data_IF_751289203278
#
_entry.id   IF_751289203278
#
_cell.length_a   1.000
_cell.length_b   1.000
_cell.length_c   1.000
_cell.angle_alpha   90.00
_cell.angle_beta   90.00
_cell.angle_gamma   90.00
#
_symmetry.space_group_name_H-M   'P 1'
#
loop_
_entity.id
_entity.type
_entity.pdbx_description
1 polymer ?
#
# COMPACT_ATOMS: atom_id res chain seq x y z
N UNK A 1 -43.02 -7.56 -29.12
CA UNK A 1 -42.55 -9.05 -30.06
C UNK A 1 -42.37 -10.44 -29.26
N UNK A 2 -43.28 -10.88 -28.16
CA UNK A 2 -43.20 -11.77 -27.25
C UNK A 2 -43.06 -12.75 -27.39
N UNK A 3 -41.84 -13.88 -27.29
CA UNK A 3 -41.81 -14.97 -27.76
C UNK A 3 -42.21 -15.85 -26.54
N UNK A 4 -43.10 -16.48 -26.71
CA UNK A 4 -43.34 -17.71 -25.37
C UNK A 4 -42.77 -18.67 -26.11
N UNK A 5 -41.83 -19.20 -25.14
CA UNK A 5 -41.49 -20.73 -25.36
C UNK A 5 -42.22 -21.24 -24.55
N UNK A 6 -42.74 -22.29 -25.36
CA UNK A 6 -44.11 -23.45 -24.73
C UNK A 6 -42.74 -24.75 -24.75
N UNK A 7 -42.93 -25.27 -23.33
CA UNK A 7 -41.50 -26.53 -22.98
C UNK A 7 -43.12 -27.19 -23.40
N UNK A 8 -43.05 -28.20 -23.76
CA UNK A 8 -43.92 -29.52 -24.13
C UNK A 8 -43.73 -30.38 -22.57
N UNK A 9 -45.01 -30.97 -21.79
CA UNK A 9 -44.85 -31.88 -20.90
C UNK A 9 -44.69 -33.12 -21.78
N UNK A 10 -44.01 -33.99 -21.85
CA UNK A 10 -43.44 -35.31 -21.46
C UNK A 10 -42.63 -36.31 -21.87
N UNK A 11 -41.90 -36.32 -20.35
CA UNK A 11 -41.11 -37.55 -20.48
C UNK A 11 -41.66 -38.11 -19.19
N UNK A 12 -42.27 -39.37 -19.78
CA UNK A 12 -41.73 -40.60 -18.60
C UNK A 12 -40.78 -40.83 -18.13
N UNK A 13 -40.46 -41.21 -16.94
CA UNK A 13 -40.28 -41.47 -15.58
C UNK A 13 -38.85 -42.44 -16.19
N UNK A 14 -37.75 -42.13 -15.75
CA UNK A 14 -36.41 -42.85 -16.04
C UNK A 14 -35.26 -42.17 -14.72
N UNK A 15 -35.54 -42.92 -13.96
CA UNK A 15 -34.53 -43.17 -12.69
C UNK A 15 -34.15 -41.56 -12.15
N UNK A 16 -34.76 -41.65 -10.84
CA UNK A 16 -34.29 -40.65 -9.83
C UNK A 16 -32.98 -40.24 -9.57
N UNK A 17 -31.78 -41.27 -10.17
CA UNK A 17 -30.29 -41.56 -9.42
C UNK A 17 -29.59 -40.18 -10.63
N UNK A 18 -29.82 -40.10 -11.74
CA UNK A 18 -28.97 -39.38 -12.70
C UNK A 18 -29.03 -37.62 -12.34
N UNK A 19 -30.14 -37.14 -11.99
CA UNK A 19 -30.57 -35.97 -11.42
C UNK A 19 -29.53 -35.44 -10.53
N UNK A 20 -29.05 -36.31 -9.11
CA UNK A 20 -28.00 -36.10 -8.07
C UNK A 20 -26.87 -35.61 -8.35
N UNK A 21 -26.30 -36.28 -9.88
CA UNK A 21 -24.99 -36.28 -10.14
C UNK A 21 -24.30 -35.39 -10.95
N UNK A 22 -25.25 -34.26 -11.37
CA UNK A 22 -25.44 -33.69 -12.49
C UNK A 22 -25.27 -31.91 -11.04
N UNK A 23 -25.69 -31.87 -10.51
CA UNK A 23 -25.47 -30.77 -9.68
C UNK A 23 -24.65 -30.37 -9.04
N UNK A 24 -23.56 -31.60 -8.70
CA UNK A 24 -22.43 -30.80 -7.88
C UNK A 24 -20.72 -31.06 -9.19
N UNK A 25 -21.45 -31.48 -10.17
CA UNK A 25 -20.43 -31.21 -11.22
C UNK A 25 -20.49 -29.98 -11.62
N UNK A 26 -21.82 -29.31 -11.64
CA UNK A 26 -22.14 -27.93 -12.09
C UNK A 26 -21.35 -27.38 -10.98
N UNK A 27 -21.71 -27.30 -10.18
CA UNK A 27 -21.03 -26.40 -8.68
C UNK A 27 -19.12 -26.63 -8.75
N UNK A 28 -18.73 -27.72 -9.37
CA UNK A 28 -17.88 -27.72 -9.22
C UNK A 28 -16.71 -27.15 -10.34
N UNK A 29 -17.76 -26.82 -11.50
CA UNK A 29 -16.78 -26.62 -12.78
C UNK A 29 -17.26 -24.63 -12.41
N UNK A 30 -18.19 -24.13 -11.71
CA UNK A 30 -18.33 -22.92 -11.55
C UNK A 30 -17.51 -22.15 -10.91
N UNK A 31 -16.81 -23.39 -9.59
CA UNK A 31 -15.81 -22.87 -8.74
C UNK A 31 -14.47 -22.90 -9.06
N UNK A 32 -14.49 -23.95 -10.33
CA UNK A 32 -12.92 -23.64 -10.98
C UNK A 32 -12.75 -22.60 -11.88
N UNK A 33 -13.95 -21.90 -12.61
CA UNK A 33 -13.46 -20.86 -13.54
C UNK A 33 -13.73 -19.80 -12.45
N UNK A 34 -14.31 -19.47 -10.90
CA UNK A 34 -13.79 -18.28 -10.35
C UNK A 34 -12.16 -18.47 -9.97
N UNK A 35 -11.95 -19.46 -9.67
CA UNK A 35 -10.59 -19.84 -9.49
C UNK A 35 -9.51 -19.11 -10.78
N UNK A 36 -9.66 -20.20 -11.50
CA UNK A 36 -9.08 -19.47 -12.94
C UNK A 36 -9.05 -18.28 -13.24
N UNK A 37 -10.22 -17.51 -13.01
CA UNK A 37 -10.50 -15.91 -13.46
C UNK A 37 -9.39 -15.16 -12.03
N UNK A 38 -9.36 -15.46 -11.29
CA UNK A 38 -8.33 -14.78 -10.42
C UNK A 38 -6.94 -14.81 -10.86
N UNK A 39 -5.92 -15.46 -11.62
CA UNK A 39 -5.17 -15.94 -11.71
C UNK A 39 -4.54 -15.23 -12.96
N UNK A 40 -5.15 -14.61 -13.65
CA UNK A 40 -5.34 -13.66 -15.16
C UNK A 40 -5.49 -12.14 -15.33
N UNK A 41 -5.75 -11.49 -14.15
CA UNK A 41 -5.57 -10.29 -14.16
C UNK A 41 -4.08 -9.38 -14.73
N UNK A 42 -4.43 -8.81 -15.84
CA UNK A 42 -3.13 -7.76 -16.10
C UNK A 42 -3.66 -6.41 -15.50
N UNK A 43 -2.90 -5.86 -15.00
CA UNK A 43 -2.74 -4.60 -14.76
C UNK A 43 -1.80 -3.56 -15.06
N UNK A 44 -1.81 -3.57 -16.47
CA UNK A 44 -1.14 -2.76 -17.37
C UNK A 44 -1.42 -1.23 -17.83
N UNK A 45 -2.78 -0.93 -17.20
CA UNK A 45 -3.50 0.14 -16.83
C UNK A 45 -3.68 0.55 -15.64
N UNK A 46 -3.12 0.36 -14.68
CA UNK A 46 -3.12 0.41 -13.16
C UNK A 46 -1.90 0.61 -12.68
N UNK A 47 -1.53 2.19 -11.88
CA UNK A 47 -1.01 2.97 -11.57
C UNK A 47 -0.56 2.78 -9.81
N UNK A 48 -0.38 2.33 -9.23
CA UNK A 48 0.17 2.20 -7.81
C UNK A 48 0.77 3.09 -7.27
N UNK A 49 0.49 4.34 -6.81
CA UNK A 49 1.47 4.86 -5.86
C UNK A 49 1.95 4.96 -4.36
N UNK A 50 3.41 4.84 -4.31
CA UNK A 50 3.45 4.14 -2.63
C UNK A 50 4.06 5.96 -2.74
N UNK A 51 3.67 6.71 -0.97
CA UNK A 51 3.79 8.12 -0.68
C UNK A 51 4.89 7.76 0.57
N UNK A 52 5.90 7.96 0.80
CA UNK A 52 6.53 7.76 2.08
C UNK A 52 7.51 9.07 2.25
N UNK A 53 7.75 9.27 3.61
CA UNK A 53 9.12 10.25 4.46
C UNK A 53 10.30 10.21 3.78
N UNK A 54 10.69 8.93 3.81
CA UNK A 54 11.97 8.66 4.06
C UNK A 54 12.40 8.04 2.72
N UNK A 55 13.90 7.68 2.05
CA UNK A 55 14.56 6.71 1.81
C UNK A 55 14.68 5.70 2.42
N UNK A 56 13.96 4.45 2.02
CA UNK A 56 13.68 3.42 2.99
C UNK A 56 12.23 2.35 3.54
N UNK A 57 11.44 3.89 3.39
CA UNK A 57 9.75 3.43 4.01
C UNK A 57 9.58 2.34 3.32
N UNK A 58 9.50 2.77 2.32
CA UNK A 58 9.13 1.06 0.84
C UNK A 58 8.93 0.25 0.95
N UNK A 59 9.94 -0.14 1.90
CA UNK A 59 10.42 -1.80 2.81
C UNK A 59 9.14 -2.13 3.54
N UNK A 60 8.87 -1.24 3.73
CA UNK A 60 7.24 -1.75 4.22
C UNK A 60 6.17 -2.06 3.68
N UNK A 61 5.99 -2.10 2.60
CA UNK A 61 5.12 -2.75 1.35
C UNK A 61 6.08 -3.08 0.31
N UNK A 62 7.45 -3.68 0.23
CA UNK A 62 8.17 -4.08 -0.96
C UNK A 62 7.76 -5.21 -1.41
N UNK A 63 7.15 -6.46 -0.58
CA UNK A 63 6.24 -7.30 -1.72
C UNK A 63 5.31 -7.16 -2.03
N UNK A 64 4.50 -6.21 -1.81
CA UNK A 64 3.35 -6.01 -2.29
C UNK A 64 3.69 -5.31 -3.87
N UNK A 65 4.43 -4.15 -3.54
CA UNK A 65 4.71 -3.66 -4.78
C UNK A 65 5.51 -4.49 -6.12
N UNK A 66 6.56 -4.70 -5.40
CA UNK A 66 6.78 -6.30 -6.44
C UNK A 66 5.98 -7.21 -6.80
N UNK A 67 4.96 -7.57 -6.10
CA UNK A 67 3.87 -8.53 -6.69
C UNK A 67 3.06 -7.63 -8.12
N UNK A 68 2.78 -6.40 -7.56
CA UNK A 68 1.98 -5.31 -8.70
C UNK A 68 2.80 -5.42 -9.86
N UNK A 69 4.27 -4.82 -10.39
CA UNK A 69 5.17 -4.54 -10.97
C UNK A 69 5.17 -5.89 -11.64
N UNK A 70 5.56 -7.18 -10.99
CA UNK A 70 5.86 -8.53 -11.93
C UNK A 70 3.92 -8.55 -12.94
N UNK A 71 2.94 -8.28 -12.17
CA UNK A 71 1.82 -8.19 -12.85
C UNK A 71 1.46 -6.81 -13.70
N UNK A 72 2.35 -6.29 -14.11
CA UNK A 72 2.27 -5.28 -15.29
C UNK A 72 2.03 -4.05 -14.78
N UNK A 73 1.59 -3.67 -13.22
CA UNK A 73 1.31 -2.17 -12.49
C UNK A 73 2.49 -1.44 -12.82
N UNK A 74 1.90 -0.22 -12.98
CA UNK A 74 3.45 0.72 -12.52
C UNK A 74 3.39 0.95 -11.54
N UNK A 75 3.88 1.26 -11.02
CA UNK A 75 4.95 1.27 -9.54
C UNK A 75 5.32 2.75 -9.23
N UNK A 76 4.85 3.87 -8.74
CA UNK A 76 5.22 5.24 -8.81
C UNK A 76 5.82 5.57 -7.40
N UNK A 77 7.10 5.79 -6.90
CA UNK A 77 7.50 6.09 -5.47
C UNK A 77 7.88 7.53 -5.20
N UNK A 78 6.97 8.27 -4.03
CA UNK A 78 7.18 9.26 -3.96
C UNK A 78 7.95 9.02 -2.71
N UNK A 79 9.15 10.20 -2.57
CA UNK A 79 9.98 10.15 -1.26
C UNK A 79 9.61 12.01 -0.64
N UNK A 80 9.39 11.75 0.52
CA UNK A 80 9.36 13.45 0.88
C UNK A 80 11.12 14.23 1.29
N UNK A 81 11.33 13.51 1.93
CA UNK A 81 12.44 14.09 2.66
C UNK A 81 14.20 13.33 2.09
N UNK A 82 15.18 13.90 2.44
CA UNK A 82 16.42 13.50 2.11
C UNK A 82 17.01 12.51 2.73
N UNK A 83 16.46 12.33 4.13
CA UNK A 83 17.23 11.58 5.03
C UNK A 83 18.17 11.12 5.78
N UNK A 84 18.75 13.23 5.78
CA UNK A 84 19.84 13.55 6.49
C UNK A 84 20.16 12.99 7.57
N UNK A 85 19.15 13.24 8.16
CA UNK A 85 19.14 13.04 9.80
C UNK A 85 19.13 11.06 10.10
N UNK A 86 19.27 10.19 9.37
CA UNK A 86 18.88 8.86 9.17
C UNK A 86 20.72 8.38 9.93
N UNK A 87 21.38 8.82 10.48
CA UNK A 87 22.89 8.00 11.46
C UNK A 87 22.64 7.11 11.54
N UNK A 88 23.13 6.03 11.12
CA UNK A 88 23.61 4.78 11.86
C UNK A 88 24.92 4.17 11.81
N UNK A 89 24.82 3.36 11.97
CA UNK A 89 26.61 2.22 12.70
C UNK A 89 27.19 1.83 11.43
N UNK A 90 25.87 1.72 9.80
CA UNK A 90 26.27 0.98 9.33
C UNK A 90 27.06 2.05 7.91
N UNK A 91 27.39 2.95 8.72
CA UNK A 91 28.11 4.18 7.71
C UNK A 91 28.77 5.18 8.49
N UNK A 92 29.78 5.43 8.03
CA UNK A 92 30.77 7.02 8.98
C UNK A 92 30.62 7.87 8.71
N UNK A 93 29.07 8.04 8.07
CA UNK A 93 28.91 9.44 7.87
C UNK A 93 28.07 10.12 8.64
N UNK A 94 28.50 11.44 9.28
CA UNK A 94 27.99 11.86 9.96
C UNK A 94 26.11 12.46 9.51
N UNK A 95 25.38 13.40 10.01
CA UNK A 95 23.84 14.21 9.53
C UNK A 95 24.23 15.11 8.91
N UNK A 96 23.91 15.19 7.39
CA UNK A 96 24.04 16.49 7.13
C UNK A 96 24.13 15.69 4.86
N UNK A 97 24.88 16.45 3.86
CA UNK A 97 23.83 16.68 2.49
C UNK A 97 24.72 15.29 2.39
N UNK A 98 25.56 14.71 2.85
CA UNK A 98 26.80 13.47 2.29
C UNK A 98 26.19 12.46 2.67
N UNK A 99 25.12 11.74 3.57
CA UNK A 99 24.33 11.57 3.95
C UNK A 99 23.00 11.10 2.89
N UNK A 100 22.50 12.55 3.01
CA UNK A 100 21.46 12.22 2.15
C UNK A 100 21.56 12.16 0.34
N UNK A 101 22.63 12.41 -0.20
CA UNK A 101 23.62 12.00 -0.78
C UNK A 101 23.33 10.59 -1.20
N UNK A 102 24.61 9.54 -0.28
CA UNK A 102 24.05 8.23 -0.26
C UNK A 102 22.72 8.11 -0.19
N UNK A 103 22.08 8.35 0.72
CA UNK A 103 20.74 7.68 0.91
C UNK A 103 19.49 7.94 -0.28
N UNK A 104 19.73 9.17 -1.35
CA UNK A 104 19.02 8.98 -2.66
C UNK A 104 19.92 7.97 -3.38
N UNK A 105 21.11 7.95 -3.51
CA UNK A 105 21.19 6.65 -4.49
C UNK A 105 21.11 5.87 -4.06
N UNK A 106 20.86 5.32 -3.09
CA UNK A 106 20.18 3.77 -2.33
C UNK A 106 18.79 3.99 -2.83
N UNK A 107 17.87 4.93 -2.38
CA UNK A 107 17.13 4.56 -2.93
C UNK A 107 16.66 4.57 -4.05
N UNK A 108 17.33 4.97 -5.20
CA UNK A 108 16.89 5.08 -7.14
C UNK A 108 17.50 3.72 -7.08
N UNK A 109 18.42 2.77 -6.70
CA UNK A 109 18.65 1.69 -6.78
C UNK A 109 17.53 0.89 -5.97
N UNK A 110 16.96 1.00 -4.84
CA UNK A 110 15.48 0.58 -4.46
C UNK A 110 14.40 0.75 -5.49
N UNK A 111 14.22 1.75 -5.78
CA UNK A 111 13.13 1.67 -6.75
C UNK A 111 13.29 1.06 -8.90
N UNK A 112 14.81 1.13 -8.68
CA UNK A 112 15.14 0.34 -9.88
C UNK A 112 14.86 -1.32 -9.76
N UNK A 113 15.46 -1.98 -8.46
CA UNK A 113 15.30 -3.42 -7.97
C UNK A 113 13.50 -3.62 -8.29
N UNK A 114 12.54 -2.46 -7.99
CA UNK A 114 11.23 -2.96 -7.34
C UNK A 114 10.40 -2.74 -9.09
N UNK A 115 11.17 -2.17 -10.18
CA UNK A 115 10.71 -1.57 -11.64
C UNK A 115 9.93 -0.36 -11.44
N UNK A 116 10.39 0.49 -9.93
CA UNK A 116 9.44 1.65 -9.95
C UNK A 116 9.86 3.01 -10.26
N UNK A 117 8.71 3.79 -11.17
CA UNK A 117 9.49 5.03 -10.81
C UNK A 117 9.47 6.16 -9.76
N UNK A 118 10.55 6.73 -9.52
CA UNK A 118 11.12 7.23 -8.66
C UNK A 118 10.58 8.97 -8.74
N UNK A 119 10.19 9.17 -7.67
CA UNK A 119 10.25 11.13 -7.24
C UNK A 119 10.57 11.72 -5.85
N UNK A 120 12.16 11.68 -5.69
CA UNK A 120 12.16 11.90 -4.51
C UNK A 120 12.51 13.95 -4.37
N UNK A 121 11.28 14.29 -3.26
CA UNK A 121 11.31 15.33 -3.42
C UNK A 121 12.13 16.14 -2.65
N UNK A 122 12.92 15.21 -2.23
CA UNK A 122 14.21 16.08 -1.37
C UNK A 122 14.23 17.00 -0.31
N UNK A 123 13.08 16.99 0.39
CA UNK A 123 12.70 18.26 1.83
C UNK A 123 13.77 17.78 2.52
N UNK A 124 14.07 18.77 3.22
CA UNK A 124 15.02 18.38 4.67
C UNK A 124 14.42 17.67 5.69
N UNK A 125 15.20 16.41 5.70
CA UNK A 125 14.45 15.49 7.19
C UNK A 125 13.88 16.34 8.29
N UNK A 126 12.89 15.59 9.34
CA UNK A 126 12.46 16.24 10.18
C UNK A 126 11.26 17.70 9.23
N UNK A 127 11.35 17.89 8.07
CA UNK A 127 10.40 19.43 7.62
C UNK A 127 11.57 20.90 8.19
N UNK A 128 12.65 20.52 9.19
CA UNK A 128 13.57 21.35 9.79
C UNK A 128 12.24 22.23 11.14
N UNK A 129 11.89 21.03 11.39
CA UNK A 129 11.19 21.55 12.89
C UNK A 129 11.83 22.01 14.34
N UNK A 130 12.96 21.45 14.08
CA UNK A 130 14.57 21.71 15.23
C UNK A 130 15.03 23.11 14.76
N UNK A 131 14.57 23.94 13.21
CA UNK A 131 14.98 25.23 13.27
C UNK A 131 13.69 25.97 13.95
N UNK A 132 12.64 25.72 14.05
CA UNK A 132 11.91 26.35 14.26
C UNK A 132 10.00 26.39 13.83
N UNK A 133 8.75 26.58 14.43
CA UNK A 133 7.55 26.15 13.71
C UNK A 133 7.39 26.95 12.14
N UNK A 134 8.23 28.32 12.66
CA UNK A 134 7.57 28.72 11.06
C UNK A 134 8.09 28.20 9.52
N UNK A 135 9.03 27.60 9.71
CA UNK A 135 10.04 26.69 9.10
C UNK A 135 9.23 24.97 8.71
N UNK A 136 9.02 24.76 9.56
CA UNK A 136 8.31 23.45 9.60
C UNK A 136 6.81 23.77 8.42
N UNK A 137 6.17 24.88 9.33
CA UNK A 137 5.18 25.10 8.22
C UNK A 137 4.99 25.28 7.03
N UNK A 138 6.24 26.04 6.57
CA UNK A 138 6.13 26.47 5.52
C UNK A 138 6.64 25.17 4.34
N UNK A 139 7.63 24.05 5.01
CA UNK A 139 8.09 22.79 4.35
C UNK A 139 6.72 21.80 4.11
N UNK A 140 6.00 22.12 5.22
CA UNK A 140 5.24 21.41 5.16
C UNK A 140 3.53 21.51 3.98
N UNK A 141 3.91 23.10 3.70
CA UNK A 141 2.80 23.63 2.72
C UNK A 141 3.38 23.52 1.13
N UNK A 142 4.69 22.71 1.27
CA UNK A 142 5.06 23.23 -0.07
C UNK A 142 5.28 21.84 -0.49
N UNK A 143 5.21 20.70 0.43
CA UNK A 143 4.85 19.40 -0.23
C UNK A 143 3.79 19.20 -0.27
N UNK A 144 2.55 19.73 0.15
CA UNK A 144 1.25 19.76 0.30
C UNK A 144 0.80 20.42 -1.39
N UNK A 145 1.74 20.82 -2.01
CA UNK A 145 1.56 21.98 -3.24
C UNK A 145 2.18 20.74 -4.19
N UNK A 146 3.51 20.23 -4.15
CA UNK A 146 4.03 19.43 -5.05
C UNK A 146 3.29 17.96 -4.96
N UNK A 147 2.99 17.24 -3.56
CA UNK A 147 2.47 16.09 -3.70
C UNK A 147 0.76 16.08 -4.37
N UNK A 148 -0.18 17.44 -4.57
CA UNK A 148 -0.88 18.18 -5.41
C UNK A 148 -0.90 17.86 -7.02
N UNK A 149 0.32 18.57 -7.34
CA UNK A 149 0.69 18.31 -8.66
C UNK A 149 1.21 17.02 -9.21
N UNK A 150 2.20 16.35 -8.64
CA UNK A 150 2.57 14.90 -8.82
C UNK A 150 1.54 14.09 -8.76
N UNK A 151 0.70 14.01 -7.95
CA UNK A 151 -0.56 13.21 -7.54
C UNK A 151 -1.30 13.75 -8.82
N UNK A 152 -1.65 14.58 -9.20
CA UNK A 152 -2.26 15.39 -10.35
C UNK A 152 -2.07 14.98 -11.96
N UNK A 153 -1.02 15.03 -12.12
CA UNK A 153 0.24 14.67 -13.71
C UNK A 153 -0.25 12.69 -13.56
N UNK A 154 0.27 12.11 -12.68
CA UNK A 154 0.08 10.60 -12.59
C UNK A 154 -1.50 9.75 -12.57
N UNK A 155 -2.34 10.35 -11.67
CA UNK A 155 -3.45 10.00 -11.40
C UNK A 155 -3.51 8.41 -10.91
N UNK A 156 -2.82 8.37 -10.23
CA UNK A 156 -3.01 6.62 -9.29
C UNK A 156 -4.47 5.97 -9.55
N UNK A 157 -4.05 4.53 -9.26
CA UNK A 157 -5.61 4.42 -8.77
C UNK A 157 -5.47 3.33 -7.69
N UNK A 158 -4.19 3.66 -6.81
CA UNK A 158 -4.44 3.22 -5.47
C UNK A 158 -3.00 4.32 -5.01
N UNK A 159 -3.27 4.56 -4.28
CA UNK A 159 -2.21 5.17 -2.74
C UNK A 159 -2.19 4.49 -1.69
N UNK A 160 -0.79 4.26 -1.44
CA UNK A 160 0.05 3.10 0.02
C UNK A 160 0.55 4.13 1.05
N UNK A 161 0.32 4.99 1.84
CA UNK A 161 1.24 5.23 2.99
C UNK A 161 1.14 5.09 4.52
N UNK A 162 1.97 5.35 5.32
CA UNK A 162 1.76 5.06 6.13
C UNK A 162 0.36 5.87 7.13
N UNK A 163 -0.21 4.92 8.32
CA UNK A 163 -1.25 5.05 9.19
C UNK A 163 -1.55 6.51 9.58
N UNK A 164 -2.53 6.75 10.69
CA UNK A 164 -1.73 7.75 11.19
C UNK A 164 -0.88 8.23 12.90
N UNK A 165 -0.61 7.04 12.83
CA UNK A 165 0.64 6.55 13.77
C UNK A 165 1.85 6.47 13.14
N UNK A 166 1.89 6.77 12.33
CA UNK A 166 3.11 6.68 11.61
C UNK A 166 3.83 5.19 10.91
N UNK A 167 3.78 4.27 11.78
CA UNK A 167 4.17 2.98 11.74
C UNK A 167 5.00 3.01 13.25
N UNK A 168 6.02 3.63 12.55
CA UNK A 168 6.76 3.96 13.67
C UNK A 168 6.67 5.07 15.23
N UNK A 169 5.62 6.01 14.84
CA UNK A 169 5.44 7.23 15.74
C UNK A 169 6.28 8.27 15.46
N UNK A 170 7.02 7.93 14.40
CA UNK A 170 7.76 9.07 13.42
C UNK A 170 6.96 10.38 13.23
N UNK A 171 7.65 11.68 13.12
CA UNK A 171 7.04 12.98 13.10
C UNK A 171 6.71 12.70 11.38
N UNK A 172 7.59 12.65 10.63
CA UNK A 172 7.28 12.44 9.52
C UNK A 172 6.68 11.80 8.74
N UNK A 173 6.88 10.51 8.94
CA UNK A 173 5.69 9.81 8.75
C UNK A 173 4.62 9.96 9.28
N UNK A 174 3.85 10.55 10.47
CA UNK A 174 2.79 10.91 10.60
C UNK A 174 2.39 12.39 10.01
N UNK A 175 3.31 12.66 9.30
CA UNK A 175 3.13 13.94 8.41
C UNK A 175 2.48 14.40 7.61
N UNK A 176 3.74 13.16 6.67
CA UNK A 176 2.93 12.56 5.24
C UNK A 176 1.63 11.84 5.14
N UNK A 177 1.54 10.95 6.31
CA UNK A 177 0.29 10.64 6.34
C UNK A 177 -1.06 11.17 6.39
N UNK A 178 -0.69 12.40 7.23
CA UNK A 178 -1.60 13.38 7.21
C UNK A 178 -2.35 14.21 5.64
N UNK A 179 -0.99 14.30 5.22
CA UNK A 179 -0.99 15.29 4.15
C UNK A 179 -1.14 14.35 2.59
N UNK A 180 -1.02 13.27 2.47
CA UNK A 180 -1.26 12.31 1.17
C UNK A 180 -2.68 12.34 1.88
N UNK A 181 -3.81 12.04 2.80
CA UNK A 181 -4.89 11.89 3.47
C UNK A 181 -5.77 13.23 2.64
N UNK A 182 -4.64 14.58 3.10
CA UNK A 182 -5.23 16.38 2.68
C UNK A 182 -5.57 15.93 1.22
N UNK A 183 -4.54 15.78 0.53
CA UNK A 183 -4.69 15.89 -1.02
C UNK A 183 -5.84 14.82 -1.53
N UNK A 184 -5.06 13.72 -0.79
CA UNK A 184 -6.62 12.81 -1.42
C UNK A 184 -8.15 13.54 -1.48
N UNK A 185 -8.19 14.54 -0.68
CA UNK A 185 -9.60 14.84 0.40
C UNK A 185 -10.08 16.13 -0.77
N UNK A 186 -9.07 17.01 -1.01
CA UNK A 186 -9.07 18.46 -1.18
C UNK A 186 -9.12 18.64 -2.76
N UNK A 187 -8.48 17.27 -3.41
CA UNK A 187 -8.22 17.12 -5.06
C UNK A 187 -9.42 17.20 -5.91
N UNK A 188 -9.53 17.94 -6.91
CA UNK A 188 -11.03 17.08 -7.96
C UNK A 188 -10.40 16.47 -8.80
N UNK A 189 -10.49 15.18 -8.41
CA UNK A 189 -10.20 13.74 -9.24
C UNK A 189 -10.99 13.68 -10.77
N UNK A 190 -10.58 13.29 -11.48
CA UNK A 190 -10.85 12.67 -12.35
C UNK A 190 -11.39 11.05 -11.88
N UNK A 191 -10.98 10.32 -11.87
CA UNK A 191 -11.22 8.76 -10.44
C UNK A 191 -10.46 9.61 -9.52
N UNK A 192 -11.03 9.21 -8.23
CA UNK A 192 -10.67 9.21 -7.26
C UNK A 192 -9.74 8.11 -6.65
N UNK A 193 -8.80 7.98 -6.47
CA UNK A 193 -7.76 6.62 -6.07
C UNK A 193 -8.17 6.00 -4.35
N UNK A 194 -8.21 4.98 -4.65
CA UNK A 194 -8.14 4.31 -3.41
C UNK A 194 -7.07 4.48 -2.24
N UNK A 195 -7.18 5.30 -1.25
CA UNK A 195 -5.86 5.45 -0.35
C UNK A 195 -6.05 4.11 0.63
N UNK A 196 -4.65 3.71 0.85
CA UNK A 196 -4.46 2.88 1.79
C UNK A 196 -3.32 2.79 2.74
N UNK A 197 -3.77 2.88 4.23
CA UNK A 197 -2.91 2.71 5.06
C UNK A 197 -2.08 1.02 5.69
N UNK A 198 -0.88 1.10 5.47
CA UNK A 198 -0.44 0.26 5.93
C UNK A 198 -0.57 0.20 7.74
N UNK A 199 -0.76 -1.23 8.40
CA UNK A 199 -0.91 -1.06 9.55
C UNK A 199 -0.24 -2.30 9.73
N UNK A 200 -0.19 -2.74 11.26
CA UNK A 200 0.26 -4.20 11.61
C UNK A 200 -0.96 -4.03 12.93
N UNK A 201 -1.18 -5.55 12.77
CA UNK A 201 -2.43 -6.02 14.12
C UNK A 201 -1.30 -6.13 15.18
N UNK A 202 -2.48 -5.51 16.42
CA UNK A 202 -2.44 -5.28 18.06
C UNK A 202 -1.94 -7.04 18.25
N UNK A 203 -1.94 -7.74 18.07
CA UNK A 203 -1.29 -8.61 18.79
C UNK A 203 0.24 -9.02 18.36
N UNK A 204 0.72 -8.60 17.05
CA UNK A 204 1.76 -8.56 16.62
C UNK A 204 2.83 -7.88 17.11
N UNK A 205 2.58 -6.84 17.90
CA UNK A 205 3.45 -5.53 18.57
C UNK A 205 3.46 -5.74 20.12
N UNK A 206 2.90 -6.67 20.76
CA UNK A 206 3.20 -6.63 22.34
C UNK A 206 3.17 -5.62 22.86
N UNK A 207 3.95 -5.15 23.75
CA UNK A 207 3.92 -3.50 24.42
C UNK A 207 3.50 -2.33 23.45
N UNK A 208 4.65 -2.62 22.15
CA UNK A 208 4.54 -1.65 21.32
C UNK A 208 3.03 -1.07 20.50
N UNK A 209 1.56 -1.76 20.61
CA UNK A 209 0.81 -1.94 20.41
C UNK A 209 0.31 -0.33 20.49
N UNK A 210 0.55 0.09 21.97
CA UNK A 210 0.14 1.45 22.21
C UNK A 210 0.21 2.67 21.14
N UNK A 211 1.72 2.79 20.17
CA UNK A 211 2.11 3.51 19.53
C UNK A 211 1.48 2.99 18.19
N UNK A 212 1.45 2.07 17.46
CA UNK A 212 1.44 1.63 16.18
C UNK A 212 0.65 0.67 15.94
N UNK A 213 -0.07 0.08 16.89
CA UNK A 213 -0.95 -1.13 16.48
C UNK A 213 -2.33 -0.59 16.32
N UNK A 214 -2.83 -1.51 14.97
CA UNK A 214 -4.03 -1.58 14.51
C UNK A 214 -5.43 -2.96 14.77
N UNK A 215 -6.65 -2.28 15.30
CA UNK A 215 -7.39 -3.47 15.65
C UNK A 215 -7.56 -4.00 14.46
N UNK A 216 -7.66 -5.32 14.50
CA UNK A 216 -8.38 -6.29 13.08
C UNK A 216 -9.27 -5.85 12.45
N UNK A 217 -10.57 -5.08 13.15
CA UNK A 217 -11.40 -5.13 12.05
C UNK A 217 -11.01 -3.79 11.53
N UNK A 218 -10.26 -2.93 11.63
CA UNK A 218 -9.96 -1.96 10.66
C UNK A 218 -8.61 -2.42 9.21
N UNK A 219 -8.20 -3.25 9.79
CA UNK A 219 -7.14 -3.69 9.01
C UNK A 219 -8.10 -5.05 7.79
N UNK A 220 -9.42 -4.52 6.51
CA UNK A 220 -9.86 -5.00 5.65
C UNK A 220 -9.36 -5.76 4.74
N UNK A 221 -8.22 -5.18 4.53
CA UNK A 221 -7.46 -5.87 3.01
C UNK A 221 -5.96 -6.52 3.62
N UNK A 222 -6.38 -7.53 3.47
CA UNK A 222 -4.94 -8.89 3.51
C UNK A 222 -4.57 -9.07 1.65
N UNK A 223 -3.35 -8.35 1.61
CA UNK A 223 -2.61 -8.77 0.66
C UNK A 223 -1.52 -9.50 0.47
N UNK A 224 -1.64 -10.70 -0.17
CA UNK A 224 -1.04 -11.88 0.00
C UNK A 224 0.10 -11.58 -1.31
N UNK A 225 1.49 -12.19 -1.24
CA UNK A 225 2.60 -11.85 -2.41
C UNK A 225 3.20 -13.28 -2.48
N UNK A 226 3.92 -13.69 -3.48
CA UNK A 226 4.49 -14.95 -3.38
C UNK A 226 6.01 -14.69 -2.80
N UNK A 227 6.62 -15.56 -3.09
CA UNK A 227 8.11 -15.86 -2.26
C UNK A 227 9.09 -15.28 -3.33
N UNK A 228 8.78 -15.47 -4.87
CA UNK A 228 9.39 -14.50 -5.66
C UNK A 228 9.59 -13.34 -5.61
N UNK A 229 8.23 -12.49 -5.01
CA UNK A 229 7.83 -11.03 -4.78
C UNK A 229 8.59 -10.25 -3.19
N UNK A 230 8.42 -11.69 -2.92
CA UNK A 230 9.77 -11.61 -1.21
C UNK A 230 11.18 -11.45 -1.82
N UNK A 231 11.49 -11.93 -3.00
CA UNK A 231 13.26 -12.25 -2.78
C UNK A 231 13.33 -10.45 -3.58
N UNK A 232 12.49 -9.92 -4.46
CA UNK A 232 12.94 -8.80 -5.25
C UNK A 232 12.67 -7.57 -3.84
N UNK A 233 11.69 -8.05 -3.01
CA UNK A 233 11.79 -6.78 -2.07
C UNK A 233 12.74 -6.90 -1.36
N UNK A 234 13.38 -7.69 -0.95
CA UNK A 234 14.52 -8.21 0.23
C UNK A 234 15.76 -7.61 -0.61
N UNK A 235 15.98 -7.78 -2.06
CA UNK A 235 16.65 -6.99 -2.86
C UNK A 235 16.88 -5.79 -3.07
N UNK A 236 15.65 -4.61 -2.88
CA UNK A 236 15.34 -3.72 -2.83
C UNK A 236 15.82 -3.07 -1.69
N UNK A 237 14.92 -3.87 -0.35
CA UNK A 237 15.85 -3.08 0.53
C UNK A 237 17.27 -3.61 0.88
N UNK A 238 18.04 -4.18 0.22
CA UNK A 238 19.51 -4.39 0.44
C UNK A 238 20.30 -3.25 -0.52
N UNK A 239 19.43 -2.02 -1.01
CA UNK A 239 20.07 -0.89 -1.74
C UNK A 239 20.56 -0.26 -0.56
N UNK A 240 19.43 0.04 0.38
CA UNK A 240 19.60 0.93 1.93
C UNK A 240 20.89 0.51 2.81
N UNK A 241 21.97 0.31 2.24
CA UNK A 241 22.59 -0.48 2.91
C UNK A 241 23.38 0.30 4.17
N UNK A 242 23.52 1.76 4.10
CA UNK A 242 23.55 2.74 5.41
C UNK A 242 22.73 2.62 6.89
N UNK A 243 21.11 2.13 5.85
CA UNK A 243 20.22 2.06 6.84
C UNK A 243 20.08 0.57 7.39
N UNK A 244 20.27 -0.49 7.18
CA UNK A 244 20.06 -2.21 7.08
C UNK A 244 21.05 -2.93 6.68
N UNK A 245 21.42 -4.03 8.13
CA UNK A 245 22.14 -4.55 8.07
C UNK A 245 21.70 -6.14 7.16
N UNK A 246 22.28 -6.96 6.32
CA UNK A 246 21.95 -7.66 5.72
C UNK A 246 21.73 -9.32 6.75
N UNK A 247 21.88 -9.36 7.93
CA UNK A 247 21.25 -9.95 8.91
C UNK A 247 19.86 -9.76 9.22
N UNK A 248 19.20 -7.99 9.11
CA UNK A 248 18.17 -7.41 9.32
C UNK A 248 17.09 -7.87 8.30
N UNK A 249 17.69 -7.42 7.10
CA UNK A 249 17.04 -7.84 5.85
C UNK A 249 16.64 -9.49 5.56
N UNK A 250 17.41 -9.92 5.90
CA UNK A 250 17.56 -11.46 5.91
C UNK A 250 16.19 -12.36 6.92
N UNK A 251 16.21 -11.36 7.80
CA UNK A 251 15.41 -11.99 8.98
C UNK A 251 14.08 -11.11 8.46
N UNK A 252 13.62 -10.34 8.12
CA UNK A 252 12.52 -9.83 7.70
C UNK A 252 12.27 -10.18 6.11
N UNK A 253 13.04 -11.15 5.30
CA UNK A 253 12.39 -11.81 4.42
C UNK A 253 12.12 -13.29 5.38
N UNK A 254 12.42 -13.74 5.84
CA UNK A 254 11.97 -15.09 6.26
C UNK A 254 11.09 -14.43 7.01
N UNK A 255 10.54 -13.31 8.02
CA UNK A 255 9.12 -13.14 8.17
C UNK A 255 8.48 -13.09 7.19
N UNK A 256 8.59 -12.47 6.42
CA UNK A 256 7.37 -12.05 5.32
C UNK A 256 6.86 -13.16 4.32
N UNK A 257 8.19 -13.73 3.95
CA UNK A 257 7.98 -15.66 3.86
C UNK A 257 6.82 -16.62 4.53
N UNK A 258 7.12 -16.31 6.22
CA UNK A 258 6.58 -16.92 7.20
C UNK A 258 4.98 -16.75 7.02
N UNK A 259 4.74 -15.18 6.89
CA UNK A 259 3.74 -14.49 6.80
C UNK A 259 2.58 -14.75 5.65
N UNK A 260 3.47 -14.58 4.50
CA UNK A 260 2.58 -14.42 3.33
C UNK A 260 2.26 -12.80 2.87
N UNK A 261 1.83 -12.50 3.53
CA UNK A 261 0.71 -11.37 3.09
C UNK A 261 0.90 -9.68 3.95
N UNK A 262 0.62 -8.80 4.07
CA UNK A 262 0.47 -7.40 4.52
C UNK A 262 -0.95 -7.11 4.82
N UNK A 263 -1.68 -6.33 5.99
CA UNK A 263 -2.50 -5.50 6.15
C UNK A 263 -2.13 -4.52 5.82
N UNK A 264 -3.81 -3.78 5.18
CA UNK A 264 -4.03 -2.23 4.97
C UNK A 264 -5.12 -2.14 5.62
N UNK A 265 -5.11 -0.95 5.79
CA UNK A 265 -6.80 -0.31 6.08
C UNK A 265 -7.03 0.91 5.14
N UNK A 266 -8.38 0.78 4.48
CA UNK A 266 -8.75 1.55 3.24
C UNK A 266 -8.95 3.37 4.06
N UNK A 267 -8.70 3.92 3.70
CA UNK A 267 -9.57 5.46 3.63
C UNK A 267 -11.01 5.37 3.02
N UNK A 268 -11.85 5.14 3.75
CA UNK A 268 -13.25 4.60 2.97
C UNK A 268 -13.38 6.29 3.04
N UNK A 269 -14.04 6.46 1.43
CA UNK A 269 -15.29 7.63 0.99
C UNK A 269 -16.39 7.52 2.16
N UNK A 270 -16.93 8.66 2.20
CA UNK A 270 -18.66 8.67 3.20
C UNK A 270 -19.64 7.89 2.49
N UNK A 271 -19.71 7.32 3.03
CA UNK A 271 -21.30 6.37 2.00
C UNK A 271 -22.34 6.84 2.14
N UNK A 272 -22.74 8.20 2.88
CA UNK A 272 -23.93 8.58 3.34
C UNK A 272 -23.44 9.93 3.37
N UNK A 273 -24.21 11.22 3.22
CA UNK A 273 -24.59 12.56 3.96
C UNK A 273 -25.46 12.24 4.81
N UNK A 274 -24.96 12.73 6.45
CA UNK A 274 -25.68 13.33 7.40
C UNK A 274 -25.96 14.76 8.12
N UNK A 275 -27.39 15.02 8.16
CA UNK A 275 -27.63 16.19 8.80
C UNK A 275 -26.85 16.64 10.15
N UNK A 276 -26.78 15.86 10.92
CA UNK A 276 -25.94 15.82 12.20
C UNK A 276 -25.00 14.52 12.69
N UNK A 277 -24.16 14.67 13.77
CA UNK A 277 -23.29 13.51 14.08
C UNK A 277 -23.72 12.26 14.34
N UNK A 278 -25.24 12.36 14.84
CA UNK A 278 -25.81 11.16 15.34
C UNK A 278 -26.39 10.47 14.47
N UNK A 279 -26.65 11.01 13.62
CA UNK A 279 -27.93 10.52 12.40
C UNK A 279 -26.61 9.77 11.24
N UNK A 280 -25.70 10.29 11.23
CA UNK A 280 -24.57 9.22 10.50
C UNK A 280 -24.75 8.32 10.45
N UNK A 281 -24.82 7.09 9.41
CA UNK A 281 -25.05 5.89 9.87
C UNK A 281 -23.96 5.18 10.24
N UNK A 282 -23.58 4.29 11.18
CA UNK A 282 -22.42 3.25 11.52
C UNK A 282 -21.61 2.63 10.41
N UNK A 283 -20.91 2.52 10.56
CA UNK A 283 -20.51 1.46 9.36
C UNK A 283 -20.47 -0.03 10.19
N UNK A 284 -20.70 -0.33 11.21
CA UNK A 284 -20.99 -1.27 11.90
C UNK A 284 -22.46 -1.80 12.40
N UNK A 285 -23.37 -1.79 11.28
CA UNK A 285 -24.53 -1.98 11.56
C UNK A 285 -25.10 -2.72 10.15
#
# INVERSE_FOLDING_TARGET
MTIKISICTSVKIFNNNLCLLILPLLFVLTGFNSLLQAQDRNYEDVIIMGVYAHPDDETSSGPVFAKYARKGAQIVLVVATDGRLGVTDLTDLEAGDELAELRREEMQCAADVLGADLHHMRYHDQLRAPEGQDLFIQESRKIIDELHEIMGEWQPNVIITWGPDGGSNHLDHRIISATVTQVVLSKDWEQRPSLFYSGTQIPDLGELWKYRGVHEDFLTVRESFSEEDVDVAAEAARCHSSQFGPDLIDSWAEQWRHRGHFYFRPFEAPRAKADDLLNYPSQYE
#
